data_IF_014535792774
#
_entry.id   IF_014535792774
#
_cell.length_a   1.000
_cell.length_b   1.000
_cell.length_c   1.000
_cell.angle_alpha   90.00
_cell.angle_beta   90.00
_cell.angle_gamma   90.00
#
_symmetry.space_group_name_H-M   'P 1'
#
loop_
_entity.id
_entity.type
_entity.pdbx_description
1 polymer ?
#
# COMPACT_ATOMS: atom_id res chain seq x y z
N UNK A 1 -16.86 -12.32 -0.47
CA UNK A 1 -15.72 -12.92 0.69
C UNK A 1 -14.21 -12.28 0.00
N UNK A 2 -13.97 -11.77 1.56
CA UNK A 2 -13.07 -10.60 0.75
C UNK A 2 -11.88 -11.44 0.60
N UNK A 3 -10.70 -11.22 -0.10
CA UNK A 3 -9.60 -11.88 -0.37
C UNK A 3 -8.41 -12.31 0.69
N UNK A 4 -8.03 -11.37 1.63
CA UNK A 4 -8.48 -11.39 2.78
C UNK A 4 -8.31 -12.66 4.11
N UNK A 5 -9.07 -13.20 4.34
CA UNK A 5 -9.87 -13.80 5.25
C UNK A 5 -9.01 -15.07 5.13
N UNK A 6 -8.18 -16.01 3.93
CA UNK A 6 -7.11 -16.62 4.11
C UNK A 6 -6.07 -16.21 4.92
N UNK A 7 -5.53 -15.35 5.05
CA UNK A 7 -3.89 -15.09 5.90
C UNK A 7 -4.15 -15.10 7.49
N UNK A 8 -3.50 -16.04 8.43
CA UNK A 8 -3.12 -15.84 9.58
C UNK A 8 -3.15 -14.04 10.11
N UNK A 9 -3.86 -13.36 10.45
CA UNK A 9 -3.78 -11.99 11.28
C UNK A 9 -2.60 -11.94 11.80
N UNK A 10 -1.26 -11.83 11.25
CA UNK A 10 -0.09 -11.69 12.69
C UNK A 10 -0.44 -10.09 13.37
N UNK A 11 -0.15 -10.19 14.39
CA UNK A 11 -0.39 -8.92 15.56
C UNK A 11 -0.14 -7.57 14.92
N UNK A 12 -1.49 -7.21 15.58
CA UNK A 12 -1.16 -5.76 15.24
C UNK A 12 -0.69 -5.22 16.37
N UNK A 13 0.59 -5.27 16.13
CA UNK A 13 1.65 -3.83 17.52
C UNK A 13 1.19 -2.54 16.63
N UNK A 14 0.08 -1.78 17.60
CA UNK A 14 0.27 -0.61 17.14
C UNK A 14 1.42 0.26 17.92
N UNK A 15 1.89 1.26 17.33
CA UNK A 15 2.79 2.09 17.61
C UNK A 15 1.35 3.11 18.07
N UNK A 16 1.66 3.74 19.26
CA UNK A 16 0.74 4.50 19.95
C UNK A 16 1.31 5.65 19.38
N UNK A 17 0.53 6.23 18.17
CA UNK A 17 0.97 7.82 17.57
C UNK A 17 -0.10 8.37 16.98
N UNK A 18 -1.12 9.20 17.64
CA UNK A 18 -2.48 9.55 17.63
C UNK A 18 -2.84 9.92 16.44
N UNK A 19 -3.15 9.36 15.72
CA UNK A 19 -4.16 9.64 14.83
C UNK A 19 -4.92 9.26 13.25
N UNK A 20 -3.70 8.82 12.43
CA UNK A 20 -3.81 8.82 11.02
C UNK A 20 -4.48 7.54 10.62
N UNK A 21 -3.02 6.97 10.25
CA UNK A 21 -2.76 5.31 9.86
C UNK A 21 -3.06 4.18 10.84
N UNK A 22 -4.11 3.41 10.65
CA UNK A 22 -3.46 2.14 11.09
C UNK A 22 -3.36 1.40 10.14
N UNK A 23 -2.17 1.11 9.93
CA UNK A 23 -1.23 -0.06 9.28
C UNK A 23 -1.54 -1.83 9.76
N UNK A 24 -2.28 -2.36 8.89
CA UNK A 24 -2.43 -3.58 8.94
C UNK A 24 -1.26 -4.28 7.98
N UNK A 25 0.04 -5.29 8.40
CA UNK A 25 1.12 -5.58 7.81
C UNK A 25 0.80 -7.19 7.72
N UNK A 26 0.82 -7.82 6.85
CA UNK A 26 0.78 -9.41 6.56
C UNK A 26 2.39 -9.48 5.61
N UNK A 27 2.59 -11.42 6.34
CA UNK A 27 3.87 -11.39 5.55
C UNK A 27 4.91 -10.56 5.99
N UNK A 28 5.05 -10.01 7.42
CA UNK A 28 5.97 -9.10 7.79
C UNK A 28 7.52 -9.80 8.15
N UNK A 29 7.23 -11.12 7.94
CA UNK A 29 8.80 -11.77 8.00
C UNK A 29 9.55 -11.66 6.39
N UNK A 30 8.78 -10.75 5.76
CA UNK A 30 9.88 -10.02 4.32
C UNK A 30 10.03 -8.45 4.45
N UNK A 31 9.27 -8.03 5.54
CA UNK A 31 9.63 -6.58 5.78
C UNK A 31 11.30 -6.17 5.29
N UNK A 32 12.06 -6.49 5.73
CA UNK A 32 13.99 -6.99 5.50
C UNK A 32 13.69 -7.00 4.11
N UNK A 33 12.79 -7.19 2.62
CA UNK A 33 13.38 -6.92 1.48
C UNK A 33 12.75 -5.81 1.20
N UNK A 34 11.89 -4.86 1.84
CA UNK A 34 11.88 -3.37 1.75
C UNK A 34 12.91 -3.12 1.83
N UNK A 35 13.40 -1.24 1.24
CA UNK A 35 14.05 -0.39 1.55
C UNK A 35 13.79 0.27 2.61
N UNK A 36 12.76 0.07 3.59
CA UNK A 36 12.39 1.08 4.61
C UNK A 36 12.27 -0.21 5.89
N UNK A 37 12.44 0.15 6.99
CA UNK A 37 11.59 -0.32 8.22
C UNK A 37 10.26 -0.28 8.44
N UNK A 38 9.40 -0.73 9.05
CA UNK A 38 8.73 -0.97 9.27
C UNK A 38 7.49 0.28 9.53
N UNK A 39 8.81 1.32 10.72
CA UNK A 39 8.66 2.80 11.37
C UNK A 39 8.63 3.33 10.26
N UNK A 40 9.28 3.73 9.04
CA UNK A 40 9.49 4.40 8.08
C UNK A 40 8.46 4.39 7.34
N UNK A 41 8.06 3.15 6.85
CA UNK A 41 7.05 2.71 6.17
C UNK A 41 5.86 2.94 6.71
N UNK A 42 5.09 3.02 7.67
CA UNK A 42 4.31 2.93 7.98
C UNK A 42 4.31 5.23 8.20
N UNK A 43 5.31 5.62 8.60
CA UNK A 43 5.30 7.37 8.16
C UNK A 43 5.40 7.98 6.81
N UNK A 44 6.13 6.96 5.44
CA UNK A 44 5.61 7.19 4.23
C UNK A 44 4.42 7.36 3.74
N UNK A 45 3.37 5.84 4.59
CA UNK A 45 2.64 5.42 3.97
C UNK A 45 1.31 6.67 4.37
N UNK A 46 1.33 7.24 6.09
CA UNK A 46 1.02 8.30 6.36
C UNK A 46 0.70 9.94 5.96
N UNK A 47 2.21 10.33 5.49
CA UNK A 47 2.28 11.30 4.81
C UNK A 47 1.74 11.03 3.67
N UNK A 48 1.57 10.11 2.62
CA UNK A 48 0.73 10.02 0.84
C UNK A 48 -0.59 10.39 1.56
N UNK A 49 -1.40 9.75 2.66
CA UNK A 49 -2.56 9.63 2.69
C UNK A 49 -2.92 11.02 3.65
N UNK A 50 -2.33 11.77 3.98
CA UNK A 50 -2.26 13.17 4.12
C UNK A 50 -2.20 14.30 3.30
N UNK A 51 -1.73 13.81 1.96
CA UNK A 51 -1.17 14.74 1.23
C UNK A 51 -2.61 14.21 0.05
N UNK A 52 -2.89 13.16 0.22
CA UNK A 52 -4.08 12.76 -0.50
C UNK A 52 -5.47 13.56 0.09
N UNK A 53 -5.78 14.05 1.25
CA UNK A 53 -6.56 14.91 2.06
C UNK A 53 -7.40 13.39 2.71
N UNK A 54 -6.91 12.45 2.85
CA UNK A 54 -7.18 11.44 3.77
C UNK A 54 -7.25 11.84 5.15
N UNK A 55 -8.48 11.75 5.94
CA UNK A 55 -8.31 11.27 7.51
C UNK A 55 -7.91 10.18 8.12
N UNK A 56 -8.44 10.46 9.12
CA UNK A 56 -7.92 8.21 9.93
C UNK A 56 -8.37 7.24 8.78
N UNK A 57 -7.11 6.92 8.48
CA UNK A 57 -7.59 5.60 7.79
C UNK A 57 -6.97 4.20 8.17
N UNK A 58 -7.54 3.11 7.80
CA UNK A 58 -6.99 1.82 7.85
C UNK A 58 -7.03 1.18 6.69
N UNK A 59 -5.45 0.34 6.36
CA UNK A 59 -4.70 -0.28 5.36
C UNK A 59 -4.38 -1.53 5.59
N UNK A 60 -4.30 -2.53 4.81
CA UNK A 60 -4.01 -3.75 4.91
C UNK A 60 -2.58 -3.85 3.50
N UNK A 61 -1.57 -3.96 4.70
CA UNK A 61 -0.21 -4.02 3.33
C UNK A 61 0.06 -5.87 3.27
N UNK A 62 -0.21 -6.17 2.54
CA UNK A 62 0.27 -7.37 2.46
C UNK A 62 1.72 -7.93 1.34
N UNK A 63 2.76 -7.96 2.00
CA UNK A 63 4.14 -8.71 1.49
C UNK A 63 3.96 -9.86 0.90
N UNK A 64 4.29 -10.08 0.18
CA UNK A 64 4.20 -11.43 -0.87
C UNK A 64 5.58 -11.66 -2.02
N UNK A 65 5.79 -13.08 -2.16
CA UNK A 65 6.74 -13.06 -3.05
C UNK A 65 6.34 -13.40 -4.57
N UNK A 66 6.75 -13.36 -5.35
CA UNK A 66 6.42 -13.95 -7.05
C UNK A 66 5.56 -14.66 -7.06
N UNK A 67 5.85 -15.81 -6.43
CA UNK A 67 4.78 -17.05 -7.00
C UNK A 67 3.71 -16.68 -5.61
N UNK A 68 3.48 -16.12 -4.84
CA UNK A 68 2.17 -15.57 -4.31
C UNK A 68 1.34 -14.21 -4.81
N UNK A 69 2.14 -13.57 -5.65
CA UNK A 69 1.63 -12.53 -6.07
C UNK A 69 1.28 -13.38 -7.59
N UNK A 70 1.93 -14.41 -8.04
CA UNK A 70 1.13 -14.34 -9.27
C UNK A 70 -0.36 -15.80 -9.36
N UNK A 71 -0.10 -16.23 -7.76
CA UNK A 71 -1.83 -16.49 -7.27
C UNK A 71 -2.57 -15.54 -7.46
N UNK A 72 -2.23 -14.36 -6.93
CA UNK A 72 -3.13 -13.26 -7.03
C UNK A 72 -3.65 -12.69 -8.25
N UNK A 73 -2.44 -12.55 -8.84
CA UNK A 73 -2.97 -11.94 -10.16
C UNK A 73 -4.02 -12.95 -11.08
N UNK A 74 -3.58 -14.13 -11.32
CA UNK A 74 -3.86 -15.19 -11.90
C UNK A 74 -5.62 -15.33 -11.12
N UNK A 75 -5.79 -15.08 -9.46
CA UNK A 75 -7.11 -15.26 -9.19
C UNK A 75 -8.08 -14.30 -9.77
N UNK A 76 -7.46 -12.72 -9.55
CA UNK A 76 -8.20 -11.87 -9.42
C UNK A 76 -8.23 -11.11 -10.21
N UNK A 77 -7.37 -10.98 -11.46
CA UNK A 77 -6.95 -10.33 -12.38
C UNK A 77 -6.70 -11.39 -14.01
N UNK A 78 -7.31 -12.21 -13.61
CA UNK A 78 -6.59 -13.81 -14.72
C UNK A 78 -5.55 -13.34 -15.19
N UNK A 79 -4.80 -12.99 -15.05
CA UNK A 79 -3.04 -12.48 -15.65
C UNK A 79 -2.20 -13.71 -15.03
N UNK A 80 -1.53 -14.10 -15.95
CA UNK A 80 -0.34 -14.97 -15.97
C UNK A 80 0.84 -14.28 -15.03
N UNK A 81 1.66 -14.86 -14.13
CA UNK A 81 2.62 -14.83 -13.85
C UNK A 81 2.39 -13.43 -12.51
N UNK A 82 3.70 -13.15 -11.95
CA UNK A 82 3.68 -12.30 -10.98
C UNK A 82 3.56 -10.55 -11.46
N UNK A 83 3.18 -9.52 -10.96
CA UNK A 83 3.48 -8.15 -11.04
C UNK A 83 3.72 -7.44 -9.53
N UNK A 84 4.17 -6.39 -9.53
CA UNK A 84 4.19 -5.44 -8.94
C UNK A 84 3.66 -5.36 -7.19
N UNK A 85 2.36 -4.33 -7.32
CA UNK A 85 1.53 -4.22 -6.99
C UNK A 85 -0.35 -4.06 -7.14
N UNK A 86 -0.99 -5.04 -6.44
CA UNK A 86 -2.14 -5.00 -6.56
C UNK A 86 -2.92 -4.43 -5.47
N UNK A 87 -3.79 -3.37 -6.10
CA UNK A 87 -4.84 -2.79 -5.50
C UNK A 87 -6.24 -3.20 -4.93
N UNK A 88 -6.92 -3.33 -4.27
CA UNK A 88 -8.04 -4.43 -4.11
C UNK A 88 -8.95 -3.29 -3.06
N UNK A 89 -9.49 -2.17 -3.62
CA UNK A 89 -10.48 -1.25 -2.49
C UNK A 89 -11.67 -2.14 -1.88
N UNK A 90 -12.69 -1.53 -1.18
CA UNK A 90 -13.84 -2.08 -0.36
C UNK A 90 -14.69 -0.98 -1.03
N UNK A 91 -14.97 -2.39 -1.88
CA UNK A 91 -16.66 -1.85 -2.77
C UNK A 91 -17.77 -1.12 -1.94
N UNK A 92 -17.75 -1.37 -0.33
CA UNK A 92 -19.14 -0.90 0.20
C UNK A 92 -18.25 0.53 0.63
N UNK A 93 -18.78 1.55 0.05
CA UNK A 93 -18.17 2.58 0.64
C UNK A 93 -19.57 2.76 1.77
N UNK A 94 -19.71 2.28 2.85
CA UNK A 94 -19.85 2.19 4.31
C UNK A 94 -19.89 3.73 4.20
N UNK A 95 -21.04 4.34 3.90
CA UNK A 95 -20.86 6.22 4.14
C UNK A 95 -20.52 5.72 5.51
N UNK A 96 -19.13 6.61 5.68
CA UNK A 96 -18.33 6.53 6.68
C UNK A 96 -19.00 6.89 8.10
N UNK A 97 -18.54 6.60 9.28
CA UNK A 97 -19.69 6.70 9.98
C UNK A 97 -19.96 8.07 10.25
N UNK A 98 -20.73 8.73 10.92
CA UNK A 98 -20.94 10.32 11.07
C UNK A 98 -19.94 11.04 11.94
N UNK A 99 -18.69 9.67 12.26
CA UNK A 99 -17.83 10.24 13.52
C UNK A 99 -16.51 10.12 12.81
N UNK A 100 -16.14 11.65 12.68
CA UNK A 100 -15.11 12.12 11.96
C UNK A 100 -13.91 11.14 12.81
N UNK A 101 -13.72 10.61 13.96
CA UNK A 101 -12.84 9.85 14.27
C UNK A 101 -12.78 7.87 14.20
N UNK A 102 -13.56 7.96 13.68
CA UNK A 102 -13.53 6.34 12.78
C UNK A 102 -12.82 5.86 11.97
N UNK A 103 -11.64 5.22 11.55
CA UNK A 103 -10.80 5.34 10.46
C UNK A 103 -11.24 4.90 9.34
N UNK A 104 -11.26 5.52 8.23
CA UNK A 104 -12.11 4.71 7.04
C UNK A 104 -11.26 3.53 6.56
N UNK A 105 -11.91 2.79 6.09
CA UNK A 105 -11.13 1.39 5.39
C UNK A 105 -10.99 1.74 4.22
N UNK A 106 -10.00 1.43 3.84
CA UNK A 106 -9.42 1.97 2.13
C UNK A 106 -9.45 0.40 1.51
N UNK A 107 -9.09 -0.75 2.07
CA UNK A 107 -8.72 -2.04 1.50
C UNK A 107 -7.41 -2.36 1.72
N UNK A 108 -6.76 -3.33 0.51
CA UNK A 108 -5.59 -3.89 0.36
C UNK A 108 -5.10 -3.27 -0.41
N UNK A 109 -3.54 -3.61 -0.51
CA UNK A 109 -2.33 -3.79 -1.14
C UNK A 109 -1.83 -4.91 -0.81
N UNK A 110 -1.47 -5.33 -2.10
CA UNK A 110 -0.65 -6.85 -2.07
C UNK A 110 0.80 -6.29 -2.91
N UNK A 111 1.54 -6.55 -2.21
CA UNK A 111 3.02 -6.00 -2.85
C UNK A 111 4.04 -7.34 -3.17
N UNK A 112 4.54 -7.37 -3.76
CA UNK A 112 5.73 -8.16 -4.19
C UNK A 112 6.70 -7.98 -4.36
N UNK A 113 7.48 -8.05 -3.06
CA UNK A 113 9.10 -8.05 -2.89
C UNK A 113 9.88 -8.15 -3.83
N UNK A 114 10.04 -8.86 -4.33
CA UNK A 114 10.89 -9.67 -5.32
C UNK A 114 10.51 -9.13 -7.11
N UNK A 115 9.37 -9.08 -7.10
CA UNK A 115 9.24 -7.88 -8.33
C UNK A 115 9.84 -6.96 -8.02
N UNK A 116 9.66 -5.83 -6.67
CA UNK A 116 10.18 -4.87 -6.65
C UNK A 116 12.09 -4.68 -7.09
N UNK A 117 12.87 -5.86 -6.14
CA UNK A 117 13.66 -6.12 -6.01
C UNK A 117 14.33 -5.94 -8.29
N UNK A 118 13.81 -6.72 -8.75
CA UNK A 118 14.19 -6.97 -9.74
C UNK A 118 13.78 -6.06 -10.79
N UNK A 119 12.61 -5.03 -10.77
CA UNK A 119 12.61 -4.02 -10.93
C UNK A 119 13.21 -2.74 -10.74
N UNK A 120 14.22 -2.99 -9.83
CA UNK A 120 15.39 -1.82 -9.06
C UNK A 120 16.77 -2.05 -10.04
N UNK A 121 17.12 -3.49 -9.80
CA UNK A 121 18.09 -3.76 -11.19
C UNK A 121 17.91 -3.60 -12.46
N UNK A 122 16.71 -4.16 -13.09
CA UNK A 122 16.43 -4.30 -14.51
C UNK A 122 16.10 -2.54 -15.15
N UNK A 123 15.69 -1.88 -14.49
CA UNK A 123 15.65 -0.50 -14.55
C UNK A 123 16.12 0.82 -14.32
N UNK A 124 17.48 0.46 -13.60
CA UNK A 124 18.22 1.10 -12.91
C UNK A 124 17.87 2.08 -11.89
N UNK A 125 16.83 1.68 -11.28
CA UNK A 125 16.01 2.93 -10.38
C UNK A 125 17.00 2.20 -9.17
N UNK A 126 16.60 3.92 -8.38
CA UNK A 126 16.36 4.13 -6.94
C UNK A 126 15.64 2.96 -6.21
N UNK A 127 15.46 1.94 -5.27
CA UNK A 127 15.03 0.96 -4.40
C UNK A 127 13.84 1.97 -3.56
N UNK A 128 14.14 2.62 -2.76
CA UNK A 128 13.47 3.49 -1.73
C UNK A 128 12.41 4.44 -2.94
N UNK A 129 13.07 5.34 -3.60
CA UNK A 129 11.78 6.01 -4.90
C UNK A 129 10.69 5.06 -5.77
N UNK A 130 11.78 3.81 -5.79
CA UNK A 130 10.74 3.25 -6.57
C UNK A 130 9.75 2.38 -5.68
N UNK A 131 10.09 1.79 -4.43
CA UNK A 131 8.60 1.41 -3.56
C UNK A 131 7.93 2.61 -3.51
N UNK A 132 8.42 3.91 -2.92
CA UNK A 132 7.30 4.90 -2.52
C UNK A 132 6.51 5.20 -3.89
N UNK A 133 7.00 4.74 -5.03
CA UNK A 133 6.30 4.99 -6.15
C UNK A 133 5.37 4.35 -6.59
N UNK A 134 5.06 3.09 -6.29
CA UNK A 134 4.32 1.74 -6.29
C UNK A 134 3.50 1.96 -4.90
N UNK A 135 3.98 2.15 -4.14
CA UNK A 135 2.97 2.20 -2.87
C UNK A 135 2.10 3.77 -3.22
N UNK A 136 2.13 4.74 -3.78
CA UNK A 136 1.48 6.03 -4.09
C UNK A 136 0.66 5.52 -4.99
N UNK A 137 0.93 4.44 -6.21
CA UNK A 137 -0.02 4.25 -7.08
C UNK A 137 -0.84 2.92 -6.68
N UNK A 138 -0.72 2.26 -5.54
CA UNK A 138 -1.44 1.36 -5.05
C UNK A 138 -2.26 2.01 -4.56
N UNK A 139 -2.19 3.47 -3.68
CA UNK A 139 -2.87 4.04 -2.57
C UNK A 139 -3.77 5.17 -4.13
N UNK A 140 -3.56 5.59 -4.66
CA UNK A 140 -4.26 6.16 -5.83
C UNK A 140 -5.25 5.22 -6.40
N UNK A 141 -5.07 3.85 -6.78
CA UNK A 141 -6.39 2.98 -7.12
C UNK A 141 -7.08 2.91 -5.67
N UNK A 142 -6.58 2.58 -4.61
CA UNK A 142 -7.52 2.70 -3.25
C UNK A 142 -8.60 4.04 -3.42
N UNK A 143 -8.21 5.26 -3.82
CA UNK A 143 -8.44 6.53 -3.82
C UNK A 143 -9.96 6.44 -4.53
N UNK A 144 -9.90 5.28 -6.00
CA UNK A 144 -10.77 5.32 -6.66
C UNK A 144 -10.57 5.84 -7.73
N UNK A 145 -8.91 6.44 -8.53
CA UNK A 145 -8.43 6.77 -9.41
C UNK A 145 -8.25 5.30 -10.24
N UNK A 146 -8.35 5.88 -11.63
CA UNK A 146 -8.16 5.30 -13.08
C UNK A 146 -6.97 5.82 -13.04
N UNK A 147 -6.19 5.45 -14.51
CA UNK A 147 -4.92 5.58 -15.05
C UNK A 147 -4.95 7.21 -15.80
N UNK A 148 -4.54 8.10 -15.40
CA UNK A 148 -4.79 9.42 -16.37
C UNK A 148 -4.42 10.62 -15.56
N UNK A 149 -4.47 11.78 -15.79
CA UNK A 149 -3.15 13.37 -15.48
C UNK A 149 -4.02 12.85 -13.67
N UNK A 150 -5.17 12.87 -13.47
CA UNK A 150 -5.45 13.26 -12.20
C UNK A 150 -4.99 12.05 -10.70
N UNK A 151 -5.07 11.02 -11.47
CA UNK A 151 -3.82 9.65 -11.07
C UNK A 151 -2.42 9.90 -10.38
N UNK A 152 -1.88 10.72 -11.94
CA UNK A 152 -0.55 11.13 -12.13
C UNK A 152 -0.23 11.86 -11.14
N UNK A 153 -0.90 13.33 -11.59
CA UNK A 153 -0.94 14.43 -10.30
C UNK A 153 -1.13 14.02 -8.50
N UNK A 154 -2.17 13.41 -8.32
CA UNK A 154 -2.20 12.42 -6.96
C UNK A 154 -0.64 11.84 -6.18
N UNK A 155 -0.31 10.99 -7.75
CA UNK A 155 0.74 9.85 -7.14
C UNK A 155 2.19 10.80 -7.31
N UNK A 156 2.02 11.89 -7.97
CA UNK A 156 3.35 12.64 -7.59
C UNK A 156 3.51 13.89 -6.39
N UNK A 157 1.92 13.83 -5.85
CA UNK A 157 1.78 14.62 -4.73
C UNK A 157 1.94 13.83 -3.45
N UNK A 158 1.75 12.34 -3.28
CA UNK A 158 1.72 11.82 -2.41
C UNK A 158 3.55 11.57 -2.37
N UNK A 159 4.16 11.48 -3.33
CA UNK A 159 5.86 10.82 -3.67
C UNK A 159 6.55 12.03 -2.80
N UNK A 160 6.05 13.21 -3.43
CA UNK A 160 6.71 14.57 -2.64
C UNK A 160 6.89 14.93 -1.65
N UNK A 161 5.30 14.09 -0.46
CA UNK A 161 5.15 14.22 0.63
C UNK A 161 5.91 12.93 1.41
N UNK A 162 6.45 12.00 0.83
CA UNK A 162 6.81 10.95 1.40
C UNK A 162 8.19 11.19 1.83
N UNK A 163 9.18 11.84 0.70
CA UNK A 163 9.78 11.73 0.54
C UNK A 163 10.80 13.18 1.21
N UNK A 164 9.49 13.85 1.51
CA UNK A 164 9.79 15.51 2.16
C UNK A 164 10.13 14.86 4.11
N UNK A 165 9.67 13.74 4.29
CA UNK A 165 9.90 13.51 5.42
C UNK A 165 11.12 12.09 5.76
N UNK A 166 11.61 11.43 4.44
CA UNK A 166 12.80 10.72 4.82
C UNK A 166 14.13 11.60 4.98
N UNK A 167 14.04 12.86 4.08
CA UNK A 167 15.30 13.71 4.46
C UNK A 167 15.41 14.36 5.81
#
# INVERSE_FOLDING_TARGET
MSPLERFPQEQTDAPSDSGALRLNLSGGGLCWRLPFCRAELHRALSAMLRAAGSGPAELDLVLVRDAGMADYNLRYMGCHGPTNVLSFPIDEQIAGPEDEDVPVQLGSLVFSVDTLHRETLLYGQDPEEHCLRLLAHGLGHLAGYDHGPEMDELCSEMLSAAEAWLT
#
